data_IF_523757145445
#
_entry.id   IF_523757145445
#
_cell.length_a   1.000
_cell.length_b   1.000
_cell.length_c   1.000
_cell.angle_alpha   90.00
_cell.angle_beta   90.00
_cell.angle_gamma   90.00
#
_symmetry.space_group_name_H-M   'P 1'
#
loop_
_entity.id
_entity.type
_entity.pdbx_description
1 polymer ?
#
# COMPACT_ATOMS: atom_id res chain seq x y z
N UNK A 1 14.39 4.55 19.17
CA UNK A 1 14.26 2.71 18.80
C UNK A 1 13.38 2.59 18.12
N UNK A 2 13.59 2.26 16.98
CA UNK A 2 12.40 2.19 15.95
C UNK A 2 12.05 0.31 15.85
N UNK A 3 10.79 0.65 16.34
CA UNK A 3 9.64 -0.26 16.19
C UNK A 3 9.96 -0.85 14.92
N UNK A 4 10.96 -2.22 14.74
CA UNK A 4 10.55 -2.78 13.23
C UNK A 4 9.71 -3.96 13.46
N UNK A 5 8.28 -3.31 13.15
CA UNK A 5 7.21 -4.21 13.31
C UNK A 5 6.91 -4.78 11.50
N UNK A 6 6.44 -5.86 11.58
CA UNK A 6 6.50 -6.96 10.62
C UNK A 6 4.67 -6.15 9.93
N UNK A 7 4.55 -5.54 9.02
CA UNK A 7 3.55 -5.31 8.83
C UNK A 7 2.81 -5.90 7.90
N UNK A 8 1.17 -6.51 8.21
CA UNK A 8 1.16 -7.55 7.82
C UNK A 8 -0.06 -7.11 6.62
N UNK A 9 0.81 -7.22 5.65
CA UNK A 9 -0.04 -6.84 3.91
C UNK A 9 -1.13 -7.88 3.44
N UNK A 10 -2.17 -8.17 3.81
CA UNK A 10 -2.88 -9.14 3.62
C UNK A 10 -4.28 -9.09 2.71
N UNK A 11 -5.03 -9.15 1.76
CA UNK A 11 -5.44 -9.03 1.06
C UNK A 11 -7.28 -10.00 1.51
N UNK A 12 -7.01 -8.91 2.72
CA UNK A 12 -8.41 -9.32 3.81
C UNK A 12 -9.87 -8.87 3.32
N UNK A 13 -10.84 -9.92 3.97
CA UNK A 13 -12.02 -9.02 2.98
C UNK A 13 -12.44 -8.20 3.87
N UNK A 14 -13.75 -7.29 3.42
CA UNK A 14 -13.93 -5.99 4.35
C UNK A 14 -14.50 -6.47 5.89
N UNK A 15 -15.40 -8.00 6.32
CA UNK A 15 -15.67 -8.22 7.24
C UNK A 15 -14.26 -8.45 8.48
N UNK A 16 -13.46 -8.90 7.67
CA UNK A 16 -12.34 -9.39 8.39
C UNK A 16 -11.41 -7.49 9.09
N UNK A 17 -11.14 -7.03 7.90
CA UNK A 17 -10.81 -5.39 8.55
C UNK A 17 -11.65 -5.07 9.38
N UNK A 18 -12.73 -5.10 9.05
CA UNK A 18 -14.06 -4.41 10.26
C UNK A 18 -13.91 -5.30 11.57
N UNK A 19 -13.75 -6.61 11.32
CA UNK A 19 -13.20 -7.33 12.89
C UNK A 19 -11.94 -6.91 13.96
N UNK A 20 -10.78 -6.33 13.21
CA UNK A 20 -9.97 -6.04 13.44
C UNK A 20 -9.72 -4.43 14.06
N UNK A 21 -10.91 -3.34 13.48
CA UNK A 21 -10.59 -2.64 13.88
C UNK A 21 -11.67 -2.45 15.18
N UNK A 22 -12.95 -3.45 14.88
CA UNK A 22 -13.65 -3.77 16.09
C UNK A 22 -12.69 -4.14 17.72
N UNK A 23 -11.68 -5.42 16.89
CA UNK A 23 -10.81 -5.75 18.45
C UNK A 23 -10.18 -4.68 19.39
N UNK A 24 -9.54 -3.75 17.90
CA UNK A 24 -8.25 -2.73 18.46
C UNK A 24 -9.59 -1.84 19.18
N UNK A 25 -10.62 -1.86 18.91
CA UNK A 25 -11.63 -0.79 20.30
C UNK A 25 -11.54 -1.02 21.45
N UNK A 26 -12.12 -2.80 21.44
CA UNK A 26 -12.12 -3.31 22.13
C UNK A 26 -10.83 -3.32 23.45
N UNK A 27 -9.68 -3.84 22.82
CA UNK A 27 -8.18 -4.44 23.61
C UNK A 27 -7.60 -3.58 24.37
N UNK A 28 -8.27 -1.63 23.64
CA UNK A 28 -7.05 -0.58 24.03
C UNK A 28 -6.92 -0.38 25.25
N UNK A 29 -5.63 -0.43 25.56
CA UNK A 29 -4.61 0.25 25.26
C UNK A 29 -3.62 -1.68 24.68
N UNK A 30 -4.18 -2.80 25.26
CA UNK A 30 -3.45 -3.73 24.87
C UNK A 30 -3.27 -3.88 23.08
N UNK A 31 -2.50 -4.85 22.85
CA UNK A 31 -2.52 -5.76 21.65
C UNK A 31 -3.28 -6.46 21.06
N UNK A 32 -4.15 -6.16 20.08
CA UNK A 32 -5.24 -7.54 19.85
C UNK A 32 -4.58 -9.11 19.88
N UNK A 33 -5.09 -9.63 20.48
CA UNK A 33 -4.92 -10.81 20.74
C UNK A 33 -5.66 -11.84 20.11
N UNK A 34 -5.37 -13.16 19.28
CA UNK A 34 -6.24 -14.31 19.20
C UNK A 34 -8.16 -14.44 19.48
N UNK A 35 -8.03 -14.30 20.72
CA UNK A 35 -9.25 -14.32 20.93
C UNK A 35 -9.79 -12.93 21.29
N UNK A 36 -9.64 -11.76 21.02
CA UNK A 36 -10.02 -10.38 20.78
C UNK A 36 -10.66 -10.50 19.33
N UNK A 37 -10.30 -10.76 18.43
CA UNK A 37 -10.17 -10.83 17.05
C UNK A 37 -11.32 -11.79 16.72
N UNK A 38 -10.68 -13.05 17.55
CA UNK A 38 -12.06 -14.09 17.11
C UNK A 38 -13.29 -13.71 17.77
N UNK A 39 -13.49 -13.14 18.83
CA UNK A 39 -14.85 -12.71 19.30
C UNK A 39 -15.28 -11.20 18.44
N UNK A 40 -14.17 -10.03 17.96
CA UNK A 40 -15.03 -9.27 17.07
C UNK A 40 -15.52 -10.04 15.76
N UNK A 41 -14.73 -10.80 15.34
CA UNK A 41 -15.57 -11.42 13.78
C UNK A 41 -16.98 -12.12 14.41
N UNK A 42 -16.89 -12.97 14.92
CA UNK A 42 -18.31 -13.15 15.88
C UNK A 42 -19.18 -11.93 15.59
N UNK A 43 -18.95 -10.86 16.12
CA UNK A 43 -19.96 -9.59 16.46
C UNK A 43 -20.07 -9.02 14.65
N UNK A 44 -19.34 -8.75 13.59
CA UNK A 44 -19.06 -8.16 12.84
C UNK A 44 -19.34 -9.07 11.47
N UNK A 45 -19.23 -10.86 11.66
CA UNK A 45 -19.31 -11.52 10.61
C UNK A 45 -21.04 -12.01 10.34
N UNK A 46 -21.65 -11.18 9.87
CA UNK A 46 -23.03 -11.75 9.29
C UNK A 46 -23.35 -13.20 8.07
N UNK A 47 -21.97 -13.05 7.61
CA UNK A 47 -22.35 -14.46 6.81
C UNK A 47 -22.26 -15.71 6.98
N UNK A 48 -21.80 -16.05 8.22
CA UNK A 48 -21.22 -17.11 9.35
C UNK A 48 -22.52 -17.77 9.77
N UNK A 49 -22.74 -18.55 10.23
CA UNK A 49 -23.68 -19.11 11.23
C UNK A 49 -22.87 -19.77 12.74
N UNK A 50 -22.49 -18.12 12.97
CA UNK A 50 -21.68 -18.29 14.28
C UNK A 50 -22.72 -19.21 15.70
N UNK A 51 -23.87 -18.91 15.49
CA UNK A 51 -25.06 -19.89 16.47
C UNK A 51 -25.11 -21.05 16.34
N UNK A 52 -24.39 -22.08 15.70
CA UNK A 52 -24.22 -23.05 16.36
C UNK A 52 -22.40 -23.74 17.13
N UNK A 53 -22.09 -22.57 16.95
CA UNK A 53 -20.60 -22.39 17.86
C UNK A 53 -20.87 -21.62 19.33
N UNK A 54 -21.63 -20.79 19.26
CA UNK A 54 -22.47 -20.49 20.16
C UNK A 54 -23.19 -21.11 21.28
N UNK A 55 -23.51 -22.19 20.73
CA UNK A 55 -24.49 -23.00 21.14
C UNK A 55 -23.72 -24.22 22.27
N UNK A 56 -22.16 -24.28 21.96
CA UNK A 56 -21.06 -25.05 22.21
C UNK A 56 -20.07 -24.53 23.67
N UNK A 57 -19.85 -23.47 22.71
CA UNK A 57 -18.77 -22.94 23.53
C UNK A 57 -19.15 -21.38 24.10
N UNK A 58 -20.23 -20.81 24.09
CA UNK A 58 -21.14 -19.81 25.01
C UNK A 58 -21.34 -18.46 23.51
N UNK A 59 -21.87 -17.41 23.77
CA UNK A 59 -21.64 -16.21 22.52
C UNK A 59 -20.36 -15.30 23.17
N UNK A 60 -20.56 -14.64 22.12
CA UNK A 60 -19.46 -13.43 22.12
C UNK A 60 -18.78 -12.16 23.82
N UNK A 61 -19.75 -12.35 24.67
CA UNK A 61 -20.09 -12.04 25.81
C UNK A 61 -19.21 -12.68 26.38
N UNK A 62 -19.83 -14.24 26.88
CA UNK A 62 -18.94 -15.33 27.73
C UNK A 62 -17.27 -15.28 27.08
N UNK A 63 -17.09 -15.69 25.91
CA UNK A 63 -15.74 -15.73 25.16
C UNK A 63 -15.19 -14.52 25.51
N UNK A 64 -15.44 -13.30 25.18
CA UNK A 64 -14.83 -11.90 26.04
C UNK A 64 -14.35 -11.78 27.27
N UNK A 65 -14.87 -12.72 27.95
CA UNK A 65 -14.46 -12.66 29.75
C UNK A 65 -14.01 -13.67 30.10
N UNK A 66 -12.98 -14.53 29.08
CA UNK A 66 -12.28 -15.83 29.58
C UNK A 66 -10.87 -15.15 29.78
N UNK A 67 -10.17 -15.72 30.74
CA UNK A 67 -9.35 -15.62 30.71
C UNK A 67 -7.65 -16.42 30.10
N UNK A 68 -7.65 -15.85 29.16
CA UNK A 68 -6.65 -16.86 27.99
C UNK A 68 -5.81 -15.85 27.29
N UNK A 69 -4.96 -16.59 27.06
CA UNK A 69 -3.62 -15.75 26.88
C UNK A 69 -2.66 -16.52 25.39
N UNK A 70 -2.73 -15.73 24.52
CA UNK A 70 -1.84 -15.83 23.34
C UNK A 70 -0.10 -16.36 24.14
N UNK A 71 0.26 -17.36 23.55
CA UNK A 71 1.60 -17.99 24.06
C UNK A 71 2.96 -17.41 23.54
N UNK A 72 2.43 -16.51 22.08
CA UNK A 72 3.57 -15.48 22.27
C UNK A 72 2.67 -13.68 22.10
N UNK A 73 2.59 -13.26 23.10
CA UNK A 73 1.96 -11.68 23.58
C UNK A 73 2.92 -10.50 22.95
N UNK A 74 4.08 -11.04 22.10
CA UNK A 74 4.64 -10.13 21.59
C UNK A 74 4.13 -9.18 21.05
N UNK A 75 4.06 -8.16 20.83
CA UNK A 75 3.32 -7.22 19.64
C UNK A 75 4.42 -6.28 18.61
N UNK A 76 5.10 -6.75 18.15
CA UNK A 76 6.19 -6.73 16.74
C UNK A 76 5.27 -6.44 15.79
N UNK A 77 4.51 -7.22 15.48
CA UNK A 77 3.58 -7.24 14.27
C UNK A 77 2.42 -6.02 14.14
N UNK A 78 2.11 -5.57 13.38
CA UNK A 78 1.02 -4.64 12.88
C UNK A 78 -0.04 -4.74 11.57
N UNK A 79 -0.74 -4.38 12.01
CA UNK A 79 -1.94 -3.91 10.53
C UNK A 79 -2.60 -2.68 10.50
N UNK A 80 -2.23 -1.96 9.24
CA UNK A 80 -2.82 -0.46 9.61
C UNK A 80 -2.30 0.05 10.73
N UNK A 81 -1.67 -0.18 11.16
CA UNK A 81 -1.16 0.88 12.78
C UNK A 81 -1.92 0.23 13.55
N UNK A 82 -2.98 -1.66 14.05
CA UNK A 82 -3.07 -1.67 14.99
C UNK A 82 -1.78 -2.85 15.00
N UNK A 83 -1.67 -3.04 16.54
CA UNK A 83 -0.91 -3.89 17.18
C UNK A 83 -1.42 -5.28 17.54
N UNK A 84 -0.66 -5.89 17.00
CA UNK A 84 -1.32 -7.14 16.85
C UNK A 84 -0.24 -8.56 18.04
N UNK A 85 -0.32 -9.16 18.88
CA UNK A 85 0.11 -10.18 19.32
C UNK A 85 1.25 -11.12 17.93
N UNK A 86 2.54 -11.36 18.53
CA UNK A 86 2.56 -12.45 17.27
C UNK A 86 1.84 -13.95 17.07
N UNK A 87 1.09 -14.31 17.89
CA UNK A 87 0.44 -15.38 17.85
C UNK A 87 -0.55 -14.44 16.98
N UNK A 88 -1.14 -14.13 17.03
CA UNK A 88 -2.33 -12.91 16.35
C UNK A 88 -1.96 -12.91 15.16
N UNK A 89 -1.07 -12.76 14.80
CA UNK A 89 -0.13 -12.29 13.32
C UNK A 89 0.49 -13.56 12.80
N UNK A 90 0.72 -14.84 13.58
CA UNK A 90 1.29 -15.91 13.01
C UNK A 90 -0.45 -16.44 12.26
N UNK A 91 -1.27 -16.43 12.89
CA UNK A 91 -3.15 -16.86 12.73
C UNK A 91 -3.24 -16.10 11.46
N UNK A 92 -3.35 -15.08 11.13
CA UNK A 92 -3.33 -14.02 10.11
C UNK A 92 -2.68 -14.60 8.57
N UNK A 93 -1.53 -15.16 8.79
CA UNK A 93 -0.38 -15.33 7.50
C UNK A 93 -0.98 -17.09 7.48
N UNK A 94 -1.36 -17.90 8.21
CA UNK A 94 -2.06 -19.19 8.78
C UNK A 94 -3.11 -18.88 7.85
N UNK A 95 -4.13 -18.35 8.11
CA UNK A 95 -5.37 -17.96 7.17
C UNK A 95 -5.00 -17.51 6.07
N UNK A 96 -4.77 -16.72 5.57
CA UNK A 96 -3.64 -16.46 4.60
C UNK A 96 -3.35 -17.47 3.30
N UNK A 97 -2.26 -18.11 3.90
CA UNK A 97 -1.85 -19.50 3.34
C UNK A 97 -2.93 -20.36 3.16
N UNK A 98 -3.77 -20.44 3.75
CA UNK A 98 -4.98 -21.35 3.49
C UNK A 98 -6.01 -20.94 2.52
N UNK A 99 -6.44 -19.86 2.27
CA UNK A 99 -7.03 -18.94 1.29
C UNK A 99 -6.02 -19.20 0.03
N UNK A 100 -5.27 -19.19 -0.19
CA UNK A 100 -4.19 -19.24 -1.45
C UNK A 100 -4.37 -20.56 -1.67
N UNK A 101 -3.90 -21.51 -0.83
CA UNK A 101 -4.12 -22.91 -0.96
C UNK A 101 -5.16 -23.20 -1.54
N UNK A 102 -6.94 -22.83 -1.23
CA UNK A 102 -7.45 -23.37 -1.67
C UNK A 102 -8.37 -22.34 -2.71
N UNK A 103 -7.48 -21.43 -2.98
CA UNK A 103 -7.86 -20.33 -4.13
C UNK A 103 -8.74 -19.65 -4.04
N UNK A 104 -8.99 -19.53 -3.24
CA UNK A 104 -9.65 -17.90 -2.58
C UNK A 104 -9.53 -16.82 -2.99
N UNK A 105 -10.11 -15.62 -3.41
CA UNK A 105 -9.96 -14.51 -3.43
C UNK A 105 -9.76 -13.90 -2.15
N UNK A 106 -8.87 -13.89 -1.63
CA UNK A 106 -8.35 -13.13 0.08
C UNK A 106 -8.94 -13.41 1.21
N UNK A 107 -8.25 -13.53 2.06
CA UNK A 107 -9.14 -14.26 3.85
C UNK A 107 -10.75 -13.63 3.89
N UNK A 108 -11.47 -14.60 3.57
CA UNK A 108 -13.25 -14.68 4.13
C UNK A 108 -12.78 -15.01 5.83
N UNK A 109 -14.07 -14.47 6.24
CA UNK A 109 -14.28 -14.88 7.93
C UNK A 109 -14.28 -15.90 8.07
N UNK A 110 -14.27 -17.01 7.45
CA UNK A 110 -14.76 -18.57 8.02
C UNK A 110 -12.51 -18.86 7.74
N UNK A 111 -12.37 -18.46 6.77
CA UNK A 111 -10.78 -18.86 6.94
C UNK A 111 -9.88 -17.87 7.74
N UNK A 112 -10.34 -17.04 8.40
CA UNK A 112 -10.13 -16.04 9.48
C UNK A 112 -9.96 -16.96 10.78
N UNK A 113 -10.91 -17.38 10.89
CA UNK A 113 -11.58 -18.27 12.10
C UNK A 113 -10.51 -19.22 12.35
N UNK A 114 -10.75 -20.45 11.06
CA UNK A 114 -9.66 -21.33 10.92
C UNK A 114 -8.38 -21.16 11.46
N UNK A 115 -7.62 -20.01 10.90
CA UNK A 115 -6.61 -19.26 10.95
C UNK A 115 -6.43 -19.07 12.83
N UNK A 116 -6.98 -18.92 13.39
CA UNK A 116 -7.23 -17.92 14.51
C UNK A 116 -7.08 -19.93 15.86
N UNK A 117 -7.94 -20.57 15.23
CA UNK A 117 -8.14 -21.91 16.04
C UNK A 117 -6.88 -22.75 15.39
N UNK A 118 -6.23 -22.52 14.51
CA UNK A 118 -5.50 -23.20 13.85
C UNK A 118 -4.01 -24.08 14.90
N UNK A 119 -3.63 -23.27 15.61
CA UNK A 119 -3.08 -23.99 17.01
C UNK A 119 -3.93 -24.06 17.97
N UNK A 120 -3.89 -25.30 18.66
CA UNK A 120 -4.79 -25.16 20.04
C UNK A 120 -4.11 -24.57 21.03
N UNK A 121 -3.09 -23.90 21.18
CA UNK A 121 -2.02 -23.32 21.98
C UNK A 121 -2.89 -21.59 21.74
N UNK A 122 -3.56 -21.47 21.01
CA UNK A 122 -3.68 -19.63 20.78
C UNK A 122 -5.01 -19.52 21.73
N UNK A 123 -4.91 -18.25 21.77
CA UNK A 123 -5.95 -17.72 23.19
C UNK A 123 -7.38 -18.27 22.27
N UNK A 124 -7.74 -18.26 20.96
CA UNK A 124 -8.56 -18.41 20.49
C UNK A 124 -9.64 -19.74 20.67
N UNK A 125 -8.36 -20.74 20.45
CA UNK A 125 -8.60 -22.55 20.54
C UNK A 125 -8.75 -22.11 22.43
N UNK A 126 -8.39 -22.04 23.26
CA UNK A 126 -8.28 -22.26 24.47
C UNK A 126 -9.66 -21.54 25.27
N UNK A 127 -9.76 -20.31 24.58
CA UNK A 127 -11.32 -19.72 24.32
C UNK A 127 -12.59 -20.92 24.30
N UNK A 128 -12.21 -21.43 23.81
CA UNK A 128 -13.27 -22.63 22.95
C UNK A 128 -13.39 -23.85 23.54
N UNK A 129 -12.09 -24.37 24.23
CA UNK A 129 -12.14 -25.66 24.56
C UNK A 129 -12.43 -26.18 25.13
N UNK A 130 -13.77 -25.53 26.44
CA UNK A 130 -14.70 -25.35 27.10
C UNK A 130 -15.61 -26.79 26.41
N UNK A 131 -15.98 -25.91 25.32
CA UNK A 131 -17.42 -26.79 24.76
C UNK A 131 -17.10 -28.05 23.66
N UNK A 132 -16.09 -27.81 23.39
CA UNK A 132 -15.77 -28.57 22.18
C UNK A 132 -14.71 -29.24 21.61
N UNK A 133 -14.44 -30.35 21.49
CA UNK A 133 -12.76 -31.09 21.01
C UNK A 133 -12.41 -29.91 19.60
N UNK A 134 -11.00 -29.97 19.67
CA UNK A 134 -10.39 -29.25 18.23
C UNK A 134 -11.02 -29.57 17.27
N UNK A 135 -11.07 -31.37 16.60
CA UNK A 135 -11.72 -31.89 15.67
C UNK A 135 -12.75 -31.00 15.43
N UNK A 136 -14.25 -31.39 16.16
CA UNK A 136 -15.38 -30.94 16.26
C UNK A 136 -15.63 -29.20 15.88
N UNK A 137 -14.89 -28.89 16.57
CA UNK A 137 -14.40 -27.04 16.37
C UNK A 137 -14.22 -26.76 14.87
N UNK A 138 -13.14 -27.73 14.18
CA UNK A 138 -12.96 -26.83 12.47
C UNK A 138 -14.13 -27.96 12.20
N UNK A 139 -14.62 -28.77 12.21
CA UNK A 139 -15.45 -29.12 11.75
C UNK A 139 -16.79 -27.81 11.89
N UNK A 140 -17.05 -27.66 12.32
CA UNK A 140 -17.90 -26.54 12.82
C UNK A 140 -17.83 -25.35 12.00
N UNK A 141 -16.36 -24.49 12.20
CA UNK A 141 -15.88 -23.45 11.14
C UNK A 141 -15.93 -24.04 10.01
N UNK A 142 -15.91 -25.10 9.39
CA UNK A 142 -15.67 -25.32 7.71
C UNK A 142 -17.43 -25.32 7.75
N UNK A 143 -18.28 -26.19 8.18
CA UNK A 143 -19.77 -26.44 8.10
C UNK A 143 -20.55 -25.08 8.07
N UNK A 144 -20.45 -24.53 9.23
CA UNK A 144 -21.25 -23.55 9.74
C UNK A 144 -20.95 -21.94 9.54
N UNK A 145 -19.42 -21.83 9.44
CA UNK A 145 -18.89 -20.14 9.44
C UNK A 145 -18.30 -20.09 7.95
N UNK A 146 -17.28 -20.62 7.21
CA UNK A 146 -17.00 -20.70 5.78
C UNK A 146 -18.17 -21.17 5.22
N UNK A 147 -18.84 -22.37 5.54
CA UNK A 147 -19.47 -22.78 4.27
C UNK A 147 -19.07 -23.74 3.56
N UNK A 148 -18.19 -24.14 3.55
CA UNK A 148 -17.94 -25.20 2.74
C UNK A 148 -16.68 -26.63 3.51
N UNK A 149 -16.63 -27.72 3.33
CA UNK A 149 -14.94 -28.62 3.79
C UNK A 149 -14.10 -28.32 2.86
N UNK A 150 -13.19 -28.07 3.54
CA UNK A 150 -11.75 -28.02 3.08
C UNK A 150 -10.77 -29.62 3.10
N UNK A 151 -10.55 -30.10 2.27
CA UNK A 151 -10.33 -31.42 2.07
C UNK A 151 -8.95 -31.08 2.39
N UNK A 152 -8.55 -32.29 3.47
CA UNK A 152 -7.24 -32.35 3.73
C UNK A 152 -6.67 -31.18 4.23
N UNK A 153 -7.67 -30.64 5.56
CA UNK A 153 -7.34 -29.24 6.24
C UNK A 153 -6.40 -29.40 7.56
N UNK A 154 -6.49 -30.71 8.31
CA UNK A 154 -5.74 -31.16 9.02
C UNK A 154 -4.58 -31.24 8.75
N UNK A 155 -4.04 -32.32 7.62
CA UNK A 155 -2.74 -32.10 7.38
C UNK A 155 -2.16 -30.82 6.98
N UNK A 156 -2.94 -29.58 5.76
CA UNK A 156 -2.32 -28.39 6.34
C UNK A 156 -2.17 -27.71 7.60
N UNK A 157 -3.01 -27.95 8.12
CA UNK A 157 -2.26 -27.27 10.10
C UNK A 157 -1.41 -28.03 10.77
N UNK A 158 -1.05 -29.33 10.25
CA UNK A 158 -0.04 -29.77 11.10
C UNK A 158 1.30 -29.89 10.33
N UNK A 159 1.56 -29.74 8.61
CA UNK A 159 2.64 -28.56 8.24
C UNK A 159 3.14 -27.88 8.77
N UNK A 160 4.46 -28.46 9.30
CA UNK A 160 5.33 -26.92 9.39
C UNK A 160 5.32 -26.69 8.49
N UNK A 161 5.11 -24.79 8.75
CA UNK A 161 5.36 -24.03 7.08
C UNK A 161 6.51 -24.29 6.62
N UNK A 162 6.39 -24.44 5.67
CA UNK A 162 7.93 -24.52 5.12
C UNK A 162 9.04 -23.38 5.61
N UNK A 163 10.32 -24.10 6.03
CA UNK A 163 11.32 -23.02 6.51
C UNK A 163 11.02 -22.04 5.42
N UNK A 164 10.90 -20.71 6.05
CA UNK A 164 11.21 -19.46 5.09
C UNK A 164 12.44 -19.15 4.39
N UNK A 165 11.89 -19.60 3.32
CA UNK A 165 13.42 -19.30 2.64
C UNK A 165 14.20 -18.00 3.02
N UNK A 166 15.62 -18.57 3.32
CA UNK A 166 16.47 -17.41 4.25
C UNK A 166 15.96 -15.87 3.97
N UNK A 167 15.70 -15.42 4.70
CA UNK A 167 15.10 -14.22 5.02
C UNK A 167 16.20 -13.19 3.76
N UNK A 168 15.67 -13.00 2.15
CA UNK A 168 17.20 -12.47 1.71
C UNK A 168 16.26 -10.64 2.20
N UNK A 169 17.09 -10.22 2.96
CA UNK A 169 17.13 -9.13 3.76
C UNK A 169 16.30 -8.67 2.64
N UNK A 170 15.23 -8.31 2.88
CA UNK A 170 14.37 -6.96 1.70
C UNK A 170 15.24 -6.06 2.22
N UNK A 171 15.60 -5.81 0.92
CA UNK A 171 16.79 -4.54 1.04
C UNK A 171 15.30 -3.29 1.76
N UNK A 172 15.72 -3.12 2.51
CA UNK A 172 14.76 -2.03 3.04
C UNK A 172 14.58 -1.40 1.47
N UNK A 173 12.73 -1.34 1.75
CA UNK A 173 12.32 -0.26 0.72
C UNK A 173 12.13 0.67 1.74
N UNK A 174 13.10 1.76 0.67
CA UNK A 174 13.64 2.95 1.86
C UNK A 174 12.28 3.28 1.44
N UNK A 175 10.91 3.85 1.79
CA UNK A 175 10.16 4.58 1.42
C UNK A 175 10.70 6.38 1.02
N UNK A 176 11.19 6.30 -0.11
CA UNK A 176 11.51 7.36 -0.09
C UNK A 176 10.52 8.81 -0.07
N UNK A 177 10.81 9.78 0.89
CA UNK A 177 10.11 10.91 1.04
C UNK A 177 10.30 11.92 0.60
N UNK A 178 9.22 12.78 0.22
CA UNK A 178 9.60 13.60 -0.53
C UNK A 178 10.38 14.87 0.30
N UNK A 179 11.40 15.27 -0.72
CA UNK A 179 12.19 16.37 -0.28
C UNK A 179 12.00 17.54 -0.08
N UNK A 180 10.58 17.69 -0.45
CA UNK A 180 10.17 19.34 -0.51
C UNK A 180 8.93 19.39 0.77
N UNK A 181 8.02 18.38 0.86
CA UNK A 181 6.87 18.15 1.88
C UNK A 181 7.06 16.55 2.85
N UNK A 182 7.99 16.15 2.56
CA UNK A 182 8.16 14.89 3.56
C UNK A 182 6.91 13.69 2.59
N UNK A 183 6.23 13.99 1.61
CA UNK A 183 4.91 12.79 1.12
C UNK A 183 5.64 11.50 1.19
N UNK A 184 5.10 10.40 1.27
CA UNK A 184 5.31 9.07 0.64
C UNK A 184 4.24 8.65 -0.06
N UNK A 185 3.82 8.14 -0.98
CA UNK A 185 5.09 7.62 -1.79
C UNK A 185 5.88 8.48 -2.58
N UNK A 186 7.30 8.79 -2.76
CA UNK A 186 7.86 9.03 -3.50
C UNK A 186 8.84 8.34 -4.43
N UNK A 187 9.60 9.15 -5.93
CA UNK A 187 10.45 8.76 -6.44
C UNK A 187 11.50 9.73 -6.69
N UNK A 188 12.77 8.66 -6.93
CA UNK A 188 13.95 9.28 -7.27
C UNK A 188 13.92 9.47 -8.63
N UNK A 189 13.33 10.74 -8.90
CA UNK A 189 13.65 11.32 -10.05
C UNK A 189 14.67 12.48 -10.00
N UNK A 190 15.34 13.27 -11.20
CA UNK A 190 15.90 14.51 -11.28
C UNK A 190 15.16 15.41 -12.40
N UNK A 191 14.87 16.73 -12.21
CA UNK A 191 13.89 17.05 -13.36
C UNK A 191 14.86 18.41 -13.85
N UNK A 192 15.42 18.29 -15.15
CA UNK A 192 15.76 19.12 -15.43
C UNK A 192 14.95 20.46 -16.38
N UNK A 193 16.17 21.57 -16.40
CA UNK A 193 15.20 22.25 -17.28
C UNK A 193 16.79 23.32 -17.78
N UNK A 194 16.62 23.48 -19.16
CA UNK A 194 17.41 24.20 -20.50
C UNK A 194 16.94 25.69 -19.94
N UNK A 195 17.96 26.68 -19.96
CA UNK A 195 17.63 27.81 -20.33
C UNK A 195 19.05 28.47 -21.46
N UNK A 196 18.44 28.52 -22.69
CA UNK A 196 19.34 28.64 -23.50
C UNK A 196 19.27 29.99 -24.44
N UNK A 197 19.65 31.33 -23.61
CA UNK A 197 19.67 32.75 -24.15
C UNK A 197 20.83 32.31 -25.14
N UNK A 198 21.07 33.00 -26.72
CA UNK A 198 21.49 33.39 -27.63
C UNK A 198 23.28 33.06 -27.05
N UNK A 199 23.54 34.16 -26.33
CA UNK A 199 24.62 34.01 -25.77
C UNK A 199 25.26 33.05 -24.39
N UNK A 200 23.59 33.07 -23.35
CA UNK A 200 24.10 32.05 -22.43
C UNK A 200 23.35 30.83 -22.58
N UNK A 201 24.33 29.48 -21.90
CA UNK A 201 23.15 28.21 -21.36
C UNK A 201 23.50 28.02 -19.73
N UNK A 202 21.89 27.80 -19.73
CA UNK A 202 21.82 27.29 -18.12
C UNK A 202 21.21 26.09 -18.22
N UNK A 203 21.68 25.14 -17.66
CA UNK A 203 21.37 23.79 -16.87
C UNK A 203 21.15 23.89 -15.77
N UNK A 204 19.75 23.48 -15.31
CA UNK A 204 19.31 23.53 -14.30
C UNK A 204 18.73 22.47 -13.71
N UNK A 205 18.96 21.62 -12.58
CA UNK A 205 18.94 19.99 -12.29
C UNK A 205 18.07 20.31 -10.78
N UNK A 206 16.90 20.33 -10.79
CA UNK A 206 16.20 19.51 -9.61
C UNK A 206 16.46 17.90 -9.28
N UNK A 207 16.89 17.57 -8.25
CA UNK A 207 17.11 16.32 -7.60
C UNK A 207 15.70 15.98 -6.78
N UNK A 208 14.89 15.07 -7.09
CA UNK A 208 14.41 14.29 -6.08
C UNK A 208 14.98 12.97 -4.86
N UNK A 209 13.99 12.88 -3.97
CA UNK A 209 13.34 12.30 -4.48
C UNK A 209 11.74 13.27 -4.54
N UNK A 210 11.26 13.13 -5.42
CA UNK A 210 9.64 13.98 -5.07
C UNK A 210 8.48 13.15 -5.35
N UNK A 211 7.68 13.57 -4.04
CA UNK A 211 5.95 12.62 -4.64
C UNK A 211 5.38 13.08 -5.68
N UNK A 212 4.24 12.67 -6.15
CA UNK A 212 3.71 12.77 -7.26
C UNK A 212 3.08 14.52 -7.21
N UNK A 213 2.29 15.07 -5.99
CA UNK A 213 2.31 16.63 -6.47
C UNK A 213 3.66 17.40 -6.75
N UNK A 214 4.24 17.50 -6.11
CA UNK A 214 5.60 18.15 -6.14
C UNK A 214 5.80 17.96 -7.45
N UNK A 215 6.01 16.78 -7.43
CA UNK A 215 7.20 16.25 -8.95
C UNK A 215 6.26 17.06 -9.81
N UNK A 216 5.30 16.63 -10.31
CA UNK A 216 3.99 17.49 -10.83
C UNK A 216 4.27 18.79 -11.60
N UNK A 217 3.86 19.72 -10.19
CA UNK A 217 3.90 20.69 -9.97
C UNK A 217 5.48 21.49 -10.79
N UNK A 218 6.49 20.97 -9.83
CA UNK A 218 7.61 20.87 -10.14
C UNK A 218 8.66 21.30 -12.00
N UNK A 219 7.70 19.71 -12.24
CA UNK A 219 7.98 19.06 -13.90
C UNK A 219 7.34 20.73 -14.43
N UNK A 220 6.03 20.42 -14.33
CA UNK A 220 5.00 21.51 -15.20
C UNK A 220 5.94 23.38 -15.12
N UNK A 221 6.72 23.62 -14.35
CA UNK A 221 7.21 24.83 -13.82
C UNK A 221 8.42 24.68 -14.71
N UNK A 222 9.14 23.60 -14.51
CA UNK A 222 10.12 23.90 -15.27
C UNK A 222 10.70 23.40 -16.83
N UNK A 223 9.07 22.99 -17.18
CA UNK A 223 9.18 22.47 -18.94
C UNK A 223 9.02 23.63 -19.42
N UNK A 224 7.74 24.38 -18.60
CA UNK A 224 7.54 25.63 -19.57
C UNK A 224 8.76 26.58 -19.16
N UNK A 225 9.15 26.96 -18.54
CA UNK A 225 10.67 27.49 -18.08
C UNK A 225 11.85 26.96 -19.27
N UNK A 226 11.86 25.67 -20.17
CA UNK A 226 13.07 25.36 -20.76
C UNK A 226 12.03 25.32 -22.10
N UNK A 227 10.91 25.25 -22.52
CA UNK A 227 9.91 25.53 -23.60
C UNK A 227 9.81 27.25 -23.84
N UNK A 228 9.92 28.26 -22.83
CA UNK A 228 9.85 29.98 -22.75
C UNK A 228 11.35 29.99 -23.15
N UNK A 229 12.31 29.15 -23.07
CA UNK A 229 13.77 29.86 -22.63
C UNK A 229 14.77 28.84 -23.28
N UNK A 230 14.41 27.85 -23.96
CA UNK A 230 15.46 26.81 -24.37
C UNK A 230 15.29 26.98 -26.33
N UNK A 231 14.63 27.29 -27.04
CA UNK A 231 14.28 27.31 -28.46
C UNK A 231 15.13 28.62 -29.21
N UNK A 232 15.98 30.07 -28.56
CA UNK A 232 16.75 30.70 -29.07
C UNK A 232 17.50 30.86 -29.90
N UNK A 233 18.31 29.53 -30.22
CA UNK A 233 19.58 29.06 -31.10
C UNK A 233 19.45 27.57 -31.68
N UNK A 234 20.14 27.67 -32.41
CA UNK A 234 20.12 26.47 -33.58
C UNK A 234 20.30 25.06 -32.51
N UNK A 235 21.61 25.13 -31.54
CA UNK A 235 21.98 23.86 -30.81
C UNK A 235 21.06 24.06 -29.75
N UNK A 236 21.04 25.06 -29.64
CA UNK A 236 19.55 25.22 -28.09
C UNK A 236 18.73 24.32 -28.52
N UNK A 237 18.02 24.66 -29.64
CA UNK A 237 16.93 23.84 -29.93
C UNK A 237 17.01 22.34 -29.92
N UNK A 238 18.23 21.97 -30.15
CA UNK A 238 18.60 19.98 -29.91
C UNK A 238 18.62 19.73 -28.58
N UNK A 239 19.23 20.67 -27.95
CA UNK A 239 19.73 20.14 -26.49
C UNK A 239 18.53 20.33 -25.75
N UNK A 240 17.58 21.47 -26.14
CA UNK A 240 16.33 21.79 -25.27
C UNK A 240 14.96 20.31 -25.67
N UNK A 241 15.25 19.89 -26.84
CA UNK A 241 14.44 18.68 -27.21
C UNK A 241 15.02 17.51 -26.64
N UNK A 242 15.89 17.48 -26.33
CA UNK A 242 16.81 15.87 -25.46
C UNK A 242 16.39 16.25 -24.06
N UNK A 243 15.97 17.37 -23.72
CA UNK A 243 16.02 17.56 -22.06
C UNK A 243 14.75 17.32 -21.57
N UNK A 244 13.73 17.94 -23.06
CA UNK A 244 12.44 17.83 -22.66
C UNK A 244 11.90 15.96 -23.19
N UNK A 245 12.41 15.41 -23.46
CA UNK A 245 12.75 13.82 -23.51
C UNK A 245 12.73 13.16 -22.26
N UNK A 246 14.32 13.53 -22.20
CA UNK A 246 14.24 13.32 -20.52
C UNK A 246 13.02 13.29 -19.25
N UNK A 247 12.90 14.61 -18.97
CA UNK A 247 11.81 15.16 -18.54
C UNK A 247 10.70 13.93 -18.75
N UNK A 248 10.18 13.57 -19.90
CA UNK A 248 9.29 12.58 -19.92
C UNK A 248 9.28 11.04 -19.38
N UNK A 249 10.45 10.91 -19.06
CA UNK A 249 10.74 9.63 -18.43
C UNK A 249 10.51 9.66 -16.88
N UNK A 250 10.54 11.34 -16.35
CA UNK A 250 10.32 11.80 -15.11
C UNK A 250 9.16 11.87 -14.75
N UNK A 251 8.57 11.98 -15.57
CA UNK A 251 6.93 12.25 -15.71
C UNK A 251 6.03 10.79 -15.79
N UNK A 252 6.54 9.72 -16.29
CA UNK A 252 5.92 9.11 -16.36
C UNK A 252 6.15 8.15 -15.03
N UNK A 253 7.63 8.33 -14.80
CA UNK A 253 7.41 7.76 -13.00
C UNK A 253 6.59 8.50 -11.86
N UNK A 254 6.73 9.77 -12.20
CA UNK A 254 5.93 10.43 -10.96
C UNK A 254 4.52 10.07 -11.26
N UNK A 255 3.95 10.11 -12.17
CA UNK A 255 2.90 9.59 -12.60
C UNK A 255 1.85 9.00 -12.41
N UNK A 256 2.73 7.83 -12.22
CA UNK A 256 2.14 6.24 -11.47
C UNK A 256 2.08 6.10 -10.27
N UNK A 257 2.79 7.32 -9.24
CA UNK A 257 3.06 6.78 -8.57
C UNK A 257 1.23 7.26 -7.56
N UNK A 258 0.97 6.68 -6.58
CA UNK A 258 -0.30 6.62 -5.58
C UNK A 258 -0.51 8.25 -5.30
N UNK A 259 -1.76 9.21 -5.00
CA UNK A 259 -1.81 10.26 -4.37
C UNK A 259 -0.71 10.11 -2.97
N UNK A 260 -0.56 11.44 -2.81
CA UNK A 260 0.36 11.30 -1.44
C UNK A 260 -0.38 10.88 -0.23
N UNK A 261 -0.15 10.64 0.97
CA UNK A 261 -0.80 10.26 2.05
C UNK A 261 -1.05 11.49 2.99
N UNK A 262 -2.15 11.65 3.49
CA UNK A 262 -2.86 12.49 4.75
C UNK A 262 -1.77 12.92 5.69
N UNK A 263 -1.49 13.49 6.51
CA UNK A 263 -0.91 13.45 7.95
C UNK A 263 0.53 13.87 7.54
N UNK A 264 1.72 14.33 6.58
CA UNK A 264 2.62 14.74 6.56
C UNK A 264 3.16 16.18 7.13
N UNK A 265 4.23 16.35 7.16
CA UNK A 265 4.90 17.51 7.88
C UNK A 265 4.74 19.00 7.30
N UNK A 266 4.89 18.69 5.82
CA UNK A 266 4.99 19.61 4.71
C UNK A 266 3.42 19.28 3.55
N UNK A 267 2.82 20.64 3.20
CA UNK A 267 1.86 20.86 3.01
C UNK A 267 2.42 20.63 0.88
N UNK A 268 1.91 19.20 0.53
CA UNK A 268 2.41 19.25 -1.11
C UNK A 268 1.86 20.04 -2.13
N UNK A 269 2.59 20.67 -3.07
CA UNK A 269 2.56 21.46 -3.92
C UNK A 269 1.55 21.19 -5.03
N UNK A 270 0.33 22.41 -4.81
CA UNK A 270 -0.54 22.13 -5.80
C UNK A 270 0.12 21.93 -7.53
N UNK A 271 -0.62 20.63 -8.12
CA UNK A 271 0.39 20.83 -9.53
C UNK A 271 -0.92 21.55 -10.26
N UNK A 272 -1.85 21.77 -10.06
CA UNK A 272 -3.10 22.70 -10.34
C UNK A 272 -3.03 22.17 -12.37
N UNK A 273 -3.52 23.29 -13.20
CA UNK A 273 -4.11 22.58 -14.56
C UNK A 273 -2.83 22.11 -14.90
N UNK A 274 -3.15 20.49 -16.10
CA UNK A 274 -2.07 19.89 -16.70
C UNK A 274 -2.02 20.90 -17.54
N UNK A 275 -0.43 20.48 -18.21
CA UNK A 275 0.17 21.39 -18.90
C UNK A 275 -0.23 22.24 -20.05
N UNK A 276 -0.61 21.31 -20.94
CA UNK A 276 -1.69 22.03 -22.24
C UNK A 276 -2.59 22.18 -21.88
N UNK A 277 -3.35 22.86 -20.61
CA UNK A 277 -4.53 24.18 -20.66
C UNK A 277 -3.95 25.18 -19.79
N UNK A 278 -2.43 25.42 -20.10
CA UNK A 278 -1.39 25.96 -19.89
C UNK A 278 -1.23 27.66 -20.60
N UNK A 279 -1.36 28.93 -20.95
CA UNK A 279 -0.70 29.72 -21.33
C UNK A 279 0.64 29.42 -21.71
N UNK A 280 1.53 29.14 -20.40
CA UNK A 280 2.80 28.98 -20.98
C UNK A 280 2.84 27.77 -21.61
N UNK A 281 2.21 26.79 -22.23
CA UNK A 281 2.26 25.69 -23.29
C UNK A 281 2.26 26.49 -24.66
N UNK A 282 1.81 27.52 -25.03
CA UNK A 282 2.37 28.24 -26.38
C UNK A 282 3.45 28.28 -26.68
N UNK A 283 4.56 28.43 -25.61
CA UNK A 283 6.30 28.07 -25.85
C UNK A 283 6.32 27.00 -26.64
N UNK A 284 5.84 25.64 -26.83
CA UNK A 284 6.14 24.34 -27.69
C UNK A 284 5.33 24.87 -29.38
N UNK A 285 5.18 26.25 -29.45
CA UNK A 285 5.03 26.50 -31.13
C UNK A 285 5.65 27.67 -31.74
N UNK A 286 6.68 28.01 -30.69
CA UNK A 286 8.41 28.60 -30.66
C UNK A 286 8.96 28.21 -32.03
N UNK A 287 9.03 26.89 -31.84
CA UNK A 287 10.33 26.10 -32.97
C UNK A 287 9.54 26.19 -34.19
N UNK A 288 8.19 25.90 -34.18
CA UNK A 288 7.11 25.93 -35.57
C UNK A 288 6.85 27.34 -36.63
N UNK A 289 6.69 28.35 -35.53
CA UNK A 289 7.38 29.66 -35.54
C UNK A 289 8.36 29.52 -36.20
N UNK A 290 9.45 29.44 -35.52
CA UNK A 290 10.64 29.64 -36.62
C UNK A 290 10.76 29.27 -37.73
N UNK A 291 10.73 27.60 -37.83
CA UNK A 291 10.23 26.86 -38.91
C UNK A 291 9.52 27.44 -40.31
N UNK A 292 7.99 28.66 -40.04
CA UNK A 292 7.42 28.69 -40.38
C UNK A 292 7.72 29.93 -41.33
N UNK A 293 8.69 31.30 -40.04
CA UNK A 293 9.34 32.16 -40.75
C UNK A 293 10.18 32.25 -41.81
N UNK A 294 11.33 30.95 -41.43
CA UNK A 294 12.35 30.68 -42.47
C UNK A 294 11.68 30.19 -43.87
N UNK A 295 10.97 29.06 -43.54
CA UNK A 295 10.65 28.52 -44.97
C UNK A 295 9.80 29.35 -45.78
N UNK A 296 8.79 30.44 -45.11
CA UNK A 296 7.60 30.78 -45.96
C UNK A 296 7.82 32.48 -46.15
N UNK A 297 8.18 32.86 -44.65
CA UNK A 297 8.16 34.45 -44.81
C UNK A 297 9.11 35.06 -45.60
N UNK A 298 10.71 34.51 -45.11
CA UNK A 298 11.97 35.03 -45.45
C UNK A 298 11.97 35.21 -47.35
N UNK A 299 11.19 33.75 -47.60
CA UNK A 299 11.67 33.95 -48.99
C UNK A 299 10.41 34.77 -49.84
N UNK A 300 9.29 35.00 -49.21
CA UNK A 300 8.46 36.20 -49.85
C UNK A 300 9.22 37.29 -49.44
N UNK A 301 9.64 38.00 -48.51
CA UNK A 301 10.02 39.32 -48.32
C UNK A 301 11.34 39.46 -49.75
N UNK A 302 12.38 37.96 -49.79
CA UNK A 302 13.35 38.21 -50.98
C UNK A 302 12.60 38.56 -52.11
N UNK A 303 11.76 38.29 -52.41
CA UNK A 303 10.70 38.22 -53.63
C UNK A 303 10.23 39.40 -54.43
#
# INVERSE_FOLDING_TARGET
MENTGVTVDLPLHPAVGSALWQARADASPQPVDTRDLFVALMRVDTSGRWNRITLHCGDSEILAGKIVLDPAAGSSSHWEGIRLTDTCAAALRTAERLARRYNLPGVPAGMLALGLVADGSTAAAQALSDGLRRDELLDLLQADVLGMTLSGLANELSATPPPLPPLRPVAPVQALYCLHCGATPAAAVTIRSHRGFILMMQFVRMPGPFCRDCGLATLRRMTIQSVWFGWWGPLSLFINAVTIMSNMAAHSRIAQLPPPIPGMPGQPMDPGPPLFRRLGAIGFLIPLGFLLWFLVVLPLLSS
#
